data_IF_387790112530
#
_entry.id   IF_387790112530
#
_cell.length_a   1.000
_cell.length_b   1.000
_cell.length_c   1.000
_cell.angle_alpha   90.00
_cell.angle_beta   90.00
_cell.angle_gamma   90.00
#
_symmetry.space_group_name_H-M   'P 1'
#
loop_
_entity.id
_entity.type
_entity.pdbx_description
1 polymer ?
#
# COMPACT_ATOMS: atom_id res chain seq x y z
N UNK A 1 -34.34 9.43 11.50
CA UNK A 1 -33.77 10.56 10.71
C UNK A 1 -32.86 9.24 9.75
N UNK A 2 -32.03 9.53 8.60
CA UNK A 2 -30.82 8.93 8.48
C UNK A 2 -29.80 9.36 8.78
N UNK A 3 -28.76 9.17 9.53
CA UNK A 3 -27.37 9.59 10.07
C UNK A 3 -26.67 10.66 8.55
N UNK A 4 -26.55 11.70 8.51
CA UNK A 4 -25.85 12.39 7.70
C UNK A 4 -24.11 11.74 7.27
N UNK A 5 -23.96 10.92 8.39
CA UNK A 5 -22.56 10.19 7.95
C UNK A 5 -22.48 9.28 6.19
N UNK A 6 -23.66 8.89 6.51
CA UNK A 6 -23.78 8.07 4.58
C UNK A 6 -23.92 8.76 3.80
N UNK A 7 -24.13 10.19 3.80
CA UNK A 7 -24.16 11.19 2.39
C UNK A 7 -22.78 11.33 2.26
N UNK A 8 -21.85 11.12 2.76
CA UNK A 8 -20.40 11.74 2.89
C UNK A 8 -19.23 10.92 2.23
N UNK A 9 -19.40 9.28 2.10
CA UNK A 9 -18.98 8.32 2.12
C UNK A 9 -18.22 7.92 0.82
N UNK A 10 -19.47 8.29 -0.34
CA UNK A 10 -18.99 7.98 -1.81
C UNK A 10 -18.80 9.80 -2.75
N UNK A 11 -18.23 10.38 -1.92
CA UNK A 11 -18.30 12.20 -2.21
C UNK A 11 -17.74 11.93 -4.11
N UNK A 12 -16.54 11.24 -3.87
CA UNK A 12 -16.08 11.02 -5.06
C UNK A 12 -15.95 9.63 -5.45
N UNK A 13 -16.55 8.81 -5.68
CA UNK A 13 -16.99 7.45 -6.12
C UNK A 13 -16.79 7.75 -7.32
N UNK A 14 -17.28 8.81 -8.58
CA UNK A 14 -17.60 8.40 -9.86
C UNK A 14 -16.20 9.13 -10.40
N UNK A 15 -15.28 9.74 -9.37
CA UNK A 15 -14.84 11.36 -10.32
C UNK A 15 -13.95 11.06 -11.48
N UNK A 16 -13.72 9.61 -11.61
CA UNK A 16 -12.65 9.47 -13.16
C UNK A 16 -14.30 9.75 -14.38
N UNK A 17 -15.05 9.25 -13.99
CA UNK A 17 -16.44 9.20 -14.69
C UNK A 17 -16.73 11.14 -14.95
N UNK A 18 -16.54 11.46 -14.02
CA UNK A 18 -17.17 13.07 -13.97
C UNK A 18 -15.91 14.32 -14.66
N UNK A 19 -14.77 13.21 -14.91
CA UNK A 19 -14.05 14.57 -15.90
C UNK A 19 -14.67 15.00 -17.03
N UNK A 20 -13.58 16.47 -17.54
CA UNK A 20 -14.32 16.79 -18.87
C UNK A 20 -13.73 15.56 -20.04
N UNK A 21 -14.52 15.62 -21.22
CA UNK A 21 -14.49 14.79 -22.14
C UNK A 21 -12.96 15.33 -22.86
N UNK A 22 -12.66 16.55 -22.87
CA UNK A 22 -11.37 16.62 -23.51
C UNK A 22 -10.25 16.04 -22.86
N UNK A 23 -10.28 15.26 -21.86
CA UNK A 23 -9.02 14.54 -21.00
C UNK A 23 -9.73 13.04 -20.72
N UNK A 24 -10.49 12.44 -21.57
CA UNK A 24 -10.64 11.13 -21.51
C UNK A 24 -9.86 10.60 -22.62
N UNK A 25 -9.21 11.21 -23.57
CA UNK A 25 -8.64 10.89 -24.79
C UNK A 25 -6.90 10.64 -23.73
N UNK A 26 -6.69 11.64 -23.01
CA UNK A 26 -4.99 11.68 -22.91
C UNK A 26 -4.82 10.90 -21.57
N UNK A 27 -3.53 10.26 -21.97
CA UNK A 27 -2.61 8.98 -21.69
C UNK A 27 -2.64 9.25 -19.73
N UNK A 28 -3.53 8.35 -18.75
CA UNK A 28 -3.67 8.15 -17.50
C UNK A 28 -1.94 8.62 -17.04
N UNK A 29 -1.18 8.79 -17.66
CA UNK A 29 0.12 8.76 -17.02
C UNK A 29 0.44 10.46 -17.55
N UNK A 30 -0.84 11.32 -17.56
CA UNK A 30 -1.23 12.94 -17.56
C UNK A 30 -2.41 13.28 -17.01
N UNK A 31 -2.94 12.04 -16.07
CA UNK A 31 -3.72 12.69 -14.88
C UNK A 31 -3.17 12.80 -13.64
N UNK A 32 -3.76 13.39 -12.54
CA UNK A 32 -3.22 13.50 -11.51
C UNK A 32 -4.15 12.61 -10.33
N UNK A 33 -3.85 11.71 -10.11
CA UNK A 33 -4.63 10.13 -9.60
C UNK A 33 -3.96 10.43 -8.13
N UNK A 34 -4.97 9.89 -7.28
CA UNK A 34 -4.89 10.38 -5.20
C UNK A 34 -4.31 8.86 -5.27
N UNK A 35 -3.46 8.62 -4.39
CA UNK A 35 -3.20 7.02 -3.78
C UNK A 35 -3.01 7.14 -2.39
N UNK A 36 -3.06 6.05 -1.77
CA UNK A 36 -2.33 5.62 -0.40
C UNK A 36 -0.76 5.37 -0.61
N UNK A 37 -0.21 5.41 0.37
CA UNK A 37 1.14 5.12 0.64
C UNK A 37 0.75 3.81 1.78
N UNK A 38 1.68 3.00 1.94
CA UNK A 38 1.77 1.71 3.22
C UNK A 38 2.84 2.12 3.59
N UNK A 39 3.70 1.37 5.02
CA UNK A 39 4.33 1.58 5.47
C UNK A 39 4.64 -0.31 5.76
N UNK A 40 5.99 -0.64 5.66
CA UNK A 40 6.45 -2.01 6.12
C UNK A 40 7.39 -1.88 7.30
N UNK A 41 7.38 -2.82 8.05
CA UNK A 41 8.42 -2.63 9.21
C UNK A 41 9.64 -3.03 9.10
N UNK A 42 10.11 -3.26 7.87
CA UNK A 42 11.19 -3.35 6.99
C UNK A 42 11.65 -2.05 6.20
N UNK A 43 11.14 -1.17 6.30
CA UNK A 43 11.49 0.12 5.82
C UNK A 43 11.83 1.10 7.18
N UNK A 44 11.28 0.88 7.89
CA UNK A 44 11.48 1.98 9.06
C UNK A 44 12.93 1.53 9.41
N UNK A 45 13.59 0.30 9.54
CA UNK A 45 14.77 -0.50 10.11
C UNK A 45 16.11 -0.55 8.63
N UNK A 46 15.37 -0.22 7.48
CA UNK A 46 16.09 -0.57 6.76
C UNK A 46 16.89 0.84 6.17
N UNK A 47 16.18 1.71 6.86
CA UNK A 47 16.63 3.14 6.55
C UNK A 47 18.32 2.84 7.51
N UNK A 48 18.50 2.22 7.90
CA UNK A 48 19.94 2.31 8.72
C UNK A 48 20.91 1.51 7.71
N UNK A 49 20.81 1.11 6.71
CA UNK A 49 21.61 0.30 5.72
C UNK A 49 21.68 1.36 4.55
N UNK A 50 21.79 2.56 5.47
CA UNK A 50 22.14 4.07 4.30
C UNK A 50 24.34 4.05 4.28
N UNK A 51 24.12 3.28 3.37
CA UNK A 51 25.57 3.38 2.33
C UNK A 51 26.11 2.28 1.34
N UNK A 52 25.88 2.55 -0.08
CA UNK A 52 26.60 1.97 -1.11
C UNK A 52 26.14 0.31 -1.16
N UNK A 53 25.15 0.51 -2.24
CA UNK A 53 25.40 -0.16 -3.31
C UNK A 53 24.88 -1.83 -3.56
N UNK A 54 23.71 -2.25 -4.83
CA UNK A 54 23.52 -2.92 -5.07
C UNK A 54 21.81 -3.69 -3.98
N UNK A 55 21.08 -3.59 -4.75
CA UNK A 55 19.85 -4.65 -4.71
C UNK A 55 20.43 -5.95 -5.51
N UNK A 56 20.61 -6.31 -5.22
CA UNK A 56 20.86 -7.89 -6.06
C UNK A 56 20.82 -9.05 -4.91
N UNK A 57 19.75 -10.08 -4.70
CA UNK A 57 19.57 -11.23 -4.46
C UNK A 57 20.20 -11.40 -2.94
N UNK A 58 18.90 -11.53 -2.06
CA UNK A 58 18.51 -12.32 -0.69
C UNK A 58 18.44 -13.40 -1.21
N UNK A 59 19.18 -14.09 -2.18
CA UNK A 59 19.12 -15.69 -2.52
C UNK A 59 19.77 -16.61 -1.21
N UNK A 60 18.66 -17.09 -0.63
CA UNK A 60 19.33 -18.73 -0.05
C UNK A 60 20.60 -18.85 0.59
N UNK A 61 20.66 -18.95 1.67
CA UNK A 61 21.16 -19.78 2.43
C UNK A 61 20.95 -20.97 2.76
N UNK A 62 20.75 -22.09 2.26
CA UNK A 62 20.62 -23.54 3.11
C UNK A 62 21.55 -23.75 3.65
N UNK A 63 21.32 -24.36 4.79
CA UNK A 63 22.23 -24.22 6.10
C UNK A 63 22.23 -25.86 5.62
N UNK A 64 23.13 -26.63 5.05
CA UNK A 64 23.72 -28.11 5.08
C UNK A 64 24.93 -28.26 5.67
N UNK A 65 25.23 -29.17 6.72
CA UNK A 65 26.32 -29.84 7.21
C UNK A 65 27.13 -28.69 7.99
N UNK A 66 26.82 -29.22 9.02
CA UNK A 66 28.15 -29.36 10.03
C UNK A 66 28.07 -30.72 11.60
N UNK A 67 28.55 -31.97 11.63
CA UNK A 67 28.43 -32.19 12.38
C UNK A 67 28.70 -32.20 13.83
N UNK A 68 28.28 -32.25 14.73
CA UNK A 68 28.53 -32.44 16.25
C UNK A 68 27.61 -33.04 17.37
N UNK A 69 27.31 -33.96 17.22
CA UNK A 69 27.62 -35.04 18.67
C UNK A 69 26.24 -34.90 19.31
N UNK A 70 25.68 -35.96 19.73
CA UNK A 70 24.44 -36.17 20.35
C UNK A 70 25.08 -36.21 21.64
N UNK A 71 24.10 -35.66 22.93
CA UNK A 71 24.20 -36.23 24.16
C UNK A 71 21.86 -36.32 24.01
N UNK A 72 21.80 -37.22 24.03
CA UNK A 72 20.66 -37.84 24.89
C UNK A 72 20.28 -37.14 26.03
N UNK A 73 19.39 -36.73 26.82
CA UNK A 73 18.67 -37.12 28.03
C UNK A 73 16.99 -36.94 27.63
N UNK A 74 16.98 -38.29 28.76
CA UNK A 74 15.13 -38.64 28.63
C UNK A 74 13.90 -37.87 29.15
N UNK A 75 13.06 -38.03 28.78
CA UNK A 75 11.73 -38.68 29.71
C UNK A 75 11.04 -37.30 30.31
N UNK A 76 9.97 -37.03 29.81
CA UNK A 76 8.83 -37.05 31.02
C UNK A 76 7.26 -37.15 30.07
N UNK A 77 6.66 -38.30 29.69
CA UNK A 77 5.38 -38.65 29.62
C UNK A 77 4.34 -37.95 30.38
N UNK A 78 4.13 -37.43 29.74
CA UNK A 78 2.08 -37.54 29.96
C UNK A 78 1.27 -36.70 29.13
N UNK A 79 0.57 -37.19 28.33
CA UNK A 79 -1.12 -37.02 27.48
C UNK A 79 -2.02 -37.07 29.15
N UNK A 80 -2.47 -36.44 29.72
CA UNK A 80 -3.77 -36.30 30.24
C UNK A 80 -4.44 -35.06 30.14
N UNK A 81 -5.11 -34.23 29.75
CA UNK A 81 -6.73 -33.38 29.93
C UNK A 81 -7.49 -33.13 29.26
N UNK A 82 -8.22 -33.96 28.40
CA UNK A 82 -9.10 -33.46 27.56
C UNK A 82 -10.37 -32.94 28.17
N UNK A 83 -10.95 -32.48 27.63
CA UNK A 83 -12.28 -31.82 28.18
C UNK A 83 -12.98 -31.17 29.72
N UNK A 84 -13.03 -30.00 29.56
CA UNK A 84 -14.49 -29.45 29.81
C UNK A 84 -14.84 -27.99 29.39
N UNK A 85 -15.44 -27.37 28.90
CA UNK A 85 -16.22 -26.29 29.00
C UNK A 85 -17.19 -26.06 27.65
N UNK A 86 -18.21 -26.81 27.59
CA UNK A 86 -19.22 -26.73 26.43
C UNK A 86 -19.97 -25.28 27.32
N UNK A 87 -20.44 -24.52 26.11
CA UNK A 87 -21.42 -23.36 26.02
C UNK A 87 -21.19 -22.25 26.02
N UNK A 88 -21.55 -21.13 25.02
CA UNK A 88 -22.14 -20.10 25.15
C UNK A 88 -21.93 -19.46 23.36
N UNK A 89 -23.34 -19.74 22.94
CA UNK A 89 -23.70 -19.24 21.38
C UNK A 89 -23.69 -17.85 21.94
N UNK A 90 -23.15 -16.81 21.52
CA UNK A 90 -23.28 -15.44 21.07
C UNK A 90 -23.53 -15.30 19.74
N UNK A 91 -24.55 -15.27 19.24
CA UNK A 91 -24.50 -14.14 17.81
C UNK A 91 -24.87 -13.20 18.12
N UNK A 92 -23.89 -12.27 17.35
CA UNK A 92 -23.99 -10.97 17.08
C UNK A 92 -22.89 -10.26 16.55
N UNK A 93 -23.01 -9.69 14.91
CA UNK A 93 -24.04 -9.14 14.07
C UNK A 93 -23.19 -8.83 13.36
N UNK A 94 -23.45 -8.76 11.54
CA UNK A 94 -23.05 -7.71 10.74
C UNK A 94 -22.41 -7.09 11.08
N UNK A 95 -21.25 -6.82 11.17
CA UNK A 95 -20.60 -5.42 10.78
C UNK A 95 -18.75 -5.24 10.31
N UNK A 96 -19.02 -4.63 9.01
CA UNK A 96 -17.84 -4.43 8.25
C UNK A 96 -16.81 -3.02 8.77
N UNK A 97 -15.97 -4.02 9.25
CA UNK A 97 -14.99 -2.49 9.81
C UNK A 97 -13.63 -2.51 9.42
N UNK A 98 -12.29 -2.19 9.21
CA UNK A 98 -11.03 -1.64 9.06
C UNK A 98 -9.98 -2.44 8.22
N UNK A 99 -10.62 -1.93 6.97
CA UNK A 99 -9.03 -2.74 6.06
C UNK A 99 -7.59 -1.83 6.60
N UNK A 100 -7.26 -2.62 6.94
CA UNK A 100 -5.37 -2.81 7.37
C UNK A 100 -5.22 -2.57 9.14
N UNK A 101 -6.36 -2.67 9.75
CA UNK A 101 -5.80 -2.25 11.69
C UNK A 101 -6.19 -3.44 12.11
N UNK A 102 -6.75 -4.59 11.86
CA UNK A 102 -7.48 -5.76 13.13
C UNK A 102 -6.81 -6.37 13.27
N UNK A 103 -5.99 -6.92 12.13
CA UNK A 103 -5.76 -8.24 12.82
C UNK A 103 -4.07 -8.48 12.77
N UNK A 104 -3.34 -7.61 13.99
CA UNK A 104 -2.45 -8.02 14.41
C UNK A 104 -2.95 -8.90 16.25
N UNK A 105 -2.19 -10.58 15.03
CA UNK A 105 -1.93 -11.05 16.16
C UNK A 105 -1.23 -11.13 17.05
N UNK A 106 -1.50 -11.15 18.43
CA UNK A 106 -0.78 -10.27 19.63
C UNK A 106 0.36 -11.64 19.84
N UNK A 107 -0.12 -12.91 19.53
CA UNK A 107 0.44 -14.18 19.43
C UNK A 107 2.15 -14.33 18.52
N UNK A 108 2.29 -13.54 17.71
CA UNK A 108 2.76 -13.47 16.52
C UNK A 108 4.50 -13.57 16.78
N UNK A 109 5.45 -14.38 16.62
CA UNK A 109 6.58 -14.33 16.96
C UNK A 109 7.21 -12.86 15.96
N UNK A 110 8.81 -12.34 16.37
CA UNK A 110 9.00 -11.23 15.68
C UNK A 110 10.35 -12.06 15.06
N UNK A 111 10.22 -12.03 13.45
CA UNK A 111 11.47 -12.65 12.73
C UNK A 111 12.38 -12.89 13.12
N UNK A 112 13.06 -14.00 12.85
CA UNK A 112 14.98 -13.61 13.62
C UNK A 112 15.65 -12.51 13.07
N UNK A 113 15.74 -12.60 11.83
CA UNK A 113 16.40 -11.32 11.06
C UNK A 113 16.21 -9.85 11.36
N UNK A 114 15.73 -9.69 12.74
CA UNK A 114 15.95 -8.15 12.99
C UNK A 114 16.75 -7.55 13.71
N UNK A 115 16.96 -5.97 13.22
CA UNK A 115 18.57 -5.62 14.46
C UNK A 115 18.15 -5.93 15.71
N UNK A 116 19.53 -5.95 16.34
CA UNK A 116 19.21 -6.75 18.07
C UNK A 116 18.69 -5.31 18.76
N UNK A 117 18.78 -4.17 18.13
CA UNK A 117 17.60 -2.74 18.65
C UNK A 117 16.31 -3.43 19.10
N UNK A 118 15.59 -3.63 17.64
CA UNK A 118 14.40 -4.28 17.52
C UNK A 118 14.03 -5.69 18.69
N UNK A 119 14.76 -6.21 18.32
CA UNK A 119 14.87 -7.82 19.35
C UNK A 119 14.90 -7.57 20.63
N UNK A 120 15.33 -6.08 21.22
CA UNK A 120 15.90 -5.74 22.67
C UNK A 120 14.50 -4.70 22.88
N UNK A 121 13.82 -4.21 21.90
CA UNK A 121 12.82 -3.41 21.89
C UNK A 121 11.59 -4.39 22.56
N UNK A 122 11.21 -4.79 21.29
CA UNK A 122 10.41 -6.12 21.76
C UNK A 122 10.18 -7.52 22.75
N UNK A 123 11.54 -7.77 23.37
CA UNK A 123 12.03 -8.19 24.29
C UNK A 123 11.87 -7.73 25.73
N UNK A 124 12.06 -6.08 25.86
CA UNK A 124 12.01 -5.29 27.08
C UNK A 124 10.30 -4.82 27.07
N UNK A 125 10.04 -4.60 26.02
CA UNK A 125 8.54 -3.84 25.98
C UNK A 125 7.13 -4.89 26.18
N UNK A 126 7.01 -5.82 25.33
CA UNK A 126 6.41 -7.31 25.45
C UNK A 126 4.97 -6.28 24.54
N UNK A 127 3.69 -6.31 24.97
CA UNK A 127 2.62 -5.97 24.95
C UNK A 127 2.36 -3.92 24.35
N UNK A 128 2.75 -3.39 25.28
CA UNK A 128 3.02 -1.92 25.14
C UNK A 128 4.01 -1.59 23.90
N UNK A 129 4.76 -2.11 23.45
CA UNK A 129 5.85 -2.16 22.10
C UNK A 129 4.84 -2.40 20.90
N UNK A 130 4.30 -3.41 21.20
CA UNK A 130 3.23 -3.61 19.92
C UNK A 130 2.16 -2.49 19.88
N UNK A 131 1.65 -1.97 21.21
CA UNK A 131 0.68 -1.10 20.87
C UNK A 131 1.14 0.05 20.24
N UNK A 132 2.26 0.69 20.83
CA UNK A 132 3.27 2.00 20.37
C UNK A 132 3.55 1.41 18.54
N UNK A 133 3.93 0.46 17.89
CA UNK A 133 4.36 -0.13 16.80
C UNK A 133 2.91 0.10 16.21
N UNK A 134 2.00 -0.12 16.19
CA UNK A 134 0.47 0.04 15.64
C UNK A 134 0.36 1.48 15.11
N UNK A 135 0.71 2.50 16.08
CA UNK A 135 0.37 3.83 16.26
C UNK A 135 1.11 4.64 15.20
N UNK A 136 2.46 3.86 15.26
CA UNK A 136 4.23 4.55 14.07
C UNK A 136 3.77 3.86 12.94
N UNK A 137 3.51 2.09 12.74
CA UNK A 137 3.31 1.79 11.57
C UNK A 137 1.64 1.85 10.59
N UNK A 138 0.47 2.09 11.48
CA UNK A 138 -0.48 2.41 10.85
C UNK A 138 -0.22 3.89 9.77
N UNK A 139 -0.90 3.77 8.74
CA UNK A 139 -0.77 4.91 7.34
C UNK A 139 -2.32 5.11 6.98
N UNK A 140 -3.29 4.73 7.21
CA UNK A 140 -4.53 4.82 7.28
C UNK A 140 -5.42 4.32 7.80
N UNK A 141 -6.78 5.33 8.08
CA UNK A 141 -7.83 4.68 9.09
C UNK A 141 -8.66 3.88 7.82
N UNK A 142 -9.04 4.21 6.75
CA UNK A 142 -9.70 3.70 6.17
C UNK A 142 -9.82 2.35 5.18
N UNK A 143 -11.11 1.56 5.30
CA UNK A 143 -10.84 0.19 4.51
C UNK A 143 -10.44 0.92 3.04
N UNK A 144 -10.65 -0.38 2.21
CA UNK A 144 -11.04 -0.26 0.61
C UNK A 144 -11.94 0.44 0.14
N UNK A 145 -13.10 0.48 0.71
CA UNK A 145 -14.12 0.48 0.36
C UNK A 145 -14.29 1.76 0.58
N UNK A 146 -13.97 2.46 1.86
CA UNK A 146 -14.22 3.99 2.21
C UNK A 146 -12.89 5.22 1.40
N UNK A 147 -11.63 4.64 0.81
CA UNK A 147 -10.59 4.97 0.54
C UNK A 147 -11.18 5.24 -0.82
N UNK A 148 -11.87 4.24 -1.50
CA UNK A 148 -12.25 4.12 -3.24
C UNK A 148 -13.41 4.97 -3.45
N UNK A 149 -14.33 5.00 -1.94
CA UNK A 149 -15.49 6.43 -1.91
C UNK A 149 -15.39 7.69 -2.10
N UNK A 150 -14.18 7.82 -1.38
CA UNK A 150 -13.33 9.58 -1.15
C UNK A 150 -12.55 9.28 -2.46
N UNK A 151 -12.22 9.02 -3.30
CA UNK A 151 -11.87 9.01 -4.82
C UNK A 151 -10.30 8.52 -4.68
N UNK A 152 -9.70 7.63 -4.09
CA UNK A 152 -8.56 6.71 -4.41
C UNK A 152 -8.80 5.89 -5.02
N UNK A 153 -7.70 6.07 -6.02
CA UNK A 153 -7.59 5.17 -7.11
C UNK A 153 -6.11 4.32 -7.32
N UNK A 154 -5.30 4.74 -6.51
CA UNK A 154 -4.20 3.65 -6.42
C UNK A 154 -4.11 3.63 -5.03
N UNK A 155 -3.49 2.00 -5.05
CA UNK A 155 -3.30 1.44 -4.05
C UNK A 155 -1.08 0.59 -3.69
N UNK A 156 -0.50 1.34 -2.92
CA UNK A 156 0.73 0.11 -2.31
C UNK A 156 0.05 -0.25 -2.03
N UNK A 157 0.47 -1.68 -2.79
CA UNK A 157 0.11 -3.09 -1.84
C UNK A 157 1.35 -3.78 -1.53
N UNK A 158 1.70 -4.29 -0.28
CA UNK A 158 2.78 -5.33 0.25
C UNK A 158 2.47 -6.26 0.85
N UNK A 159 2.71 -7.69 0.13
CA UNK A 159 2.01 -8.88 0.58
C UNK A 159 3.16 -9.71 1.41
N UNK A 160 2.50 -10.44 2.30
CA UNK A 160 3.51 -11.19 3.02
C UNK A 160 2.78 -12.43 3.47
N UNK A 161 3.55 -13.52 3.51
CA UNK A 161 2.97 -14.97 4.15
C UNK A 161 3.69 -14.67 5.78
N UNK A 162 2.65 -15.69 6.45
CA UNK A 162 2.74 -15.66 8.03
C UNK A 162 3.69 -17.30 8.17
N UNK A 163 4.70 -16.82 8.73
CA UNK A 163 5.63 -18.42 8.86
C UNK A 163 4.98 -19.18 9.46
N UNK A 164 4.85 -20.51 9.24
CA UNK A 164 3.95 -21.72 10.09
C UNK A 164 2.82 -21.78 9.51
N UNK A 165 1.84 -21.00 8.25
CA UNK A 165 0.75 -20.94 8.20
C UNK A 165 0.22 -22.03 7.35
N UNK A 166 -0.69 -22.97 8.23
CA UNK A 166 -1.01 -24.03 7.56
C UNK A 166 -1.72 -24.13 6.05
N UNK A 167 -2.10 -22.92 5.38
CA UNK A 167 -2.99 -22.66 4.45
C UNK A 167 -2.01 -21.68 3.52
N UNK A 168 -1.13 -21.79 3.79
CA UNK A 168 -0.03 -20.60 3.29
C UNK A 168 -0.92 -19.38 2.40
N UNK A 169 -1.04 -18.71 3.47
CA UNK A 169 -2.55 -17.55 2.60
C UNK A 169 -1.42 -16.55 2.56
N UNK A 170 -1.92 -15.64 2.25
CA UNK A 170 -1.14 -14.34 1.61
C UNK A 170 -2.17 -12.79 2.48
N UNK A 171 -1.16 -12.27 2.86
CA UNK A 171 -1.66 -11.25 3.94
C UNK A 171 -0.89 -9.79 3.13
N UNK A 172 -2.19 -8.67 3.48
CA UNK A 172 -1.22 -7.14 3.35
C UNK A 172 -0.08 -7.04 4.24
N UNK A 173 0.86 -6.44 4.15
CA UNK A 173 1.96 -6.06 5.20
C UNK A 173 2.05 -4.67 5.56
N UNK A 174 1.57 -4.45 6.88
CA UNK A 174 1.30 -3.24 7.00
C UNK A 174 2.30 -3.25 8.63
N UNK A 175 3.67 -3.43 8.13
CA UNK A 175 4.51 -3.68 9.86
C UNK A 175 4.25 -4.46 10.69
N UNK A 176 3.04 -4.72 10.38
CA UNK A 176 2.54 -6.14 11.26
C UNK A 176 1.12 -6.69 9.84
N UNK A 177 1.63 -8.63 10.50
CA UNK A 177 -0.17 -8.98 9.10
C UNK A 177 -1.13 -8.42 9.79
N UNK A 178 -1.97 -8.07 8.98
CA UNK A 178 -2.98 -7.63 8.35
C UNK A 178 -3.77 -8.45 7.27
N UNK A 179 -5.18 -8.33 6.74
CA UNK A 179 -6.30 -8.83 6.50
C UNK A 179 -5.70 -9.78 4.96
N UNK A 180 -6.37 -10.90 4.65
CA UNK A 180 -6.46 -11.43 3.68
C UNK A 180 -6.08 -10.91 2.47
N UNK A 181 -5.41 -10.81 1.30
CA UNK A 181 -5.28 -10.18 0.00
C UNK A 181 -6.48 -10.58 -0.60
N UNK A 182 -7.29 -11.82 -0.78
CA UNK A 182 -8.57 -12.05 -1.14
C UNK A 182 -9.36 -11.38 -0.69
N UNK A 183 -9.59 -11.09 0.55
CA UNK A 183 -10.77 -9.99 1.11
C UNK A 183 -10.82 -8.76 0.57
N UNK A 184 -9.46 -7.84 0.66
CA UNK A 184 -9.52 -6.92 0.04
C UNK A 184 -9.55 -6.48 -1.46
N UNK A 185 -9.16 -7.36 -2.29
CA UNK A 185 -9.41 -7.80 -3.66
C UNK A 185 -10.91 -7.85 -4.16
N UNK A 186 -11.31 -8.94 -3.62
CA UNK A 186 -13.11 -8.82 -3.27
C UNK A 186 -13.70 -7.39 -3.34
N UNK A 187 -12.95 -6.80 -1.89
CA UNK A 187 -13.82 -5.10 -1.62
C UNK A 187 -13.57 -4.38 -3.19
N UNK A 188 -12.42 -4.50 -3.56
CA UNK A 188 -11.97 -3.88 -5.00
C UNK A 188 -12.79 -3.89 -6.02
N UNK A 189 -13.15 -5.00 -5.84
CA UNK A 189 -13.89 -5.70 -6.98
C UNK A 189 -15.82 -5.51 -6.58
N UNK A 190 -15.87 -5.57 -5.55
CA UNK A 190 -17.25 -5.14 -5.57
C UNK A 190 -17.45 -3.41 -6.02
N UNK A 191 -16.61 -2.69 -5.66
CA UNK A 191 -16.78 -0.78 -6.03
C UNK A 191 -16.61 -1.23 -7.23
N UNK A 192 -15.81 -1.90 -7.93
CA UNK A 192 -15.61 -1.50 -9.89
C UNK A 192 -16.60 -2.14 -10.18
N UNK A 193 -17.77 -3.25 -9.59
CA UNK A 193 -18.82 -3.48 -10.09
C UNK A 193 -20.27 -2.82 -10.12
N UNK A 194 -19.59 -1.48 -8.94
CA UNK A 194 -20.97 -0.84 -8.90
C UNK A 194 -20.52 0.36 -10.28
N UNK A 195 -19.34 0.85 -10.33
CA UNK A 195 -18.68 1.90 -10.51
C UNK A 195 -17.84 1.61 -11.88
N UNK A 196 -18.42 1.22 -13.30
CA UNK A 196 -17.98 0.58 -14.41
C UNK A 196 -16.99 1.56 -15.04
N UNK A 197 -16.79 3.13 -14.78
CA UNK A 197 -16.07 4.18 -15.41
C UNK A 197 -15.22 4.00 -14.14
N UNK A 198 -15.00 3.51 -13.51
CA UNK A 198 -13.33 3.63 -12.08
C UNK A 198 -12.36 2.96 -12.43
N UNK A 199 -11.14 3.45 -12.59
CA UNK A 199 -10.18 2.53 -12.98
C UNK A 199 -9.14 2.48 -11.75
N UNK A 200 -8.84 1.69 -10.86
CA UNK A 200 -7.80 1.11 -10.12
C UNK A 200 -6.34 0.87 -10.24
N UNK A 201 -5.26 1.57 -9.62
CA UNK A 201 -3.77 0.98 -9.38
C UNK A 201 -3.31 -0.12 -8.37
N UNK A 202 -3.49 -1.32 -8.55
CA UNK A 202 -3.31 -2.09 -7.95
C UNK A 202 -1.39 -2.20 -7.88
N UNK A 203 -0.91 -1.78 -7.12
CA UNK A 203 1.14 -1.52 -7.15
C UNK A 203 1.09 -2.73 -6.13
N UNK A 204 1.67 -4.14 -6.32
CA UNK A 204 2.17 -4.91 -5.71
C UNK A 204 4.07 -4.62 -5.76
N UNK A 205 4.32 -3.78 -4.86
CA UNK A 205 5.31 -3.14 -4.71
C UNK A 205 6.29 -3.47 -4.16
N UNK A 206 5.91 -4.33 -2.93
CA UNK A 206 6.74 -5.72 -2.46
C UNK A 206 6.13 -7.12 -1.52
N UNK A 207 6.68 -7.74 -1.64
CA UNK A 207 7.01 -9.44 -1.46
C UNK A 207 7.69 -9.64 -0.35
N UNK A 208 7.26 -10.49 0.96
CA UNK A 208 7.77 -10.83 2.05
C UNK A 208 7.58 -11.98 2.48
N UNK A 209 8.69 -13.01 2.19
CA UNK A 209 8.53 -14.41 2.57
C UNK A 209 7.40 -15.39 1.10
N UNK A 210 7.14 -14.35 0.41
CA UNK A 210 6.77 -15.53 -0.59
C UNK A 210 7.76 -16.50 -1.63
N UNK A 211 7.50 -17.35 -2.27
CA UNK A 211 8.05 -18.30 -3.29
C UNK A 211 7.81 -18.54 -4.68
N UNK A 212 7.34 -18.78 -5.60
CA UNK A 212 7.32 -19.13 -6.64
C UNK A 212 5.79 -19.63 -6.37
N UNK A 213 5.35 -20.70 -5.81
CA UNK A 213 3.94 -20.97 -6.05
C UNK A 213 3.23 -19.58 -5.33
N UNK A 214 3.62 -19.31 -4.27
CA UNK A 214 2.58 -17.91 -3.56
C UNK A 214 2.31 -16.61 -4.88
N UNK A 215 3.62 -16.52 -5.87
CA UNK A 215 3.36 -15.59 -6.78
C UNK A 215 2.29 -15.99 -7.42
N UNK A 216 2.04 -17.36 -7.91
CA UNK A 216 1.01 -18.30 -8.53
C UNK A 216 -0.10 -18.24 -8.15
N UNK A 217 -0.35 -18.49 -6.84
CA UNK A 217 -1.17 -18.06 -5.99
C UNK A 217 -2.01 -16.55 -6.47
N UNK A 218 -1.06 -16.04 -6.30
CA UNK A 218 -1.75 -14.41 -6.49
C UNK A 218 -2.09 -14.03 -7.71
N UNK A 219 -1.28 -14.28 -8.81
CA UNK A 219 -1.81 -14.22 -10.14
C UNK A 219 -3.13 -14.98 -10.46
N UNK A 220 -3.43 -16.51 -9.80
CA UNK A 220 -4.78 -17.41 -10.28
C UNK A 220 -5.91 -16.37 -9.21
N UNK A 221 -5.19 -15.11 -8.41
CA UNK A 221 -6.69 -14.85 -7.20
C UNK A 221 -6.89 -13.73 -7.94
N UNK A 222 -5.84 -12.89 -8.57
CA UNK A 222 -6.25 -12.06 -9.20
C UNK A 222 -6.83 -12.27 -10.99
N UNK A 223 -6.87 -13.46 -11.65
CA UNK A 223 -7.69 -13.68 -12.55
C UNK A 223 -8.78 -14.55 -12.11
N UNK A 224 -8.98 -15.16 -11.42
CA UNK A 224 -10.66 -15.12 -10.63
C UNK A 224 -10.82 -14.05 -10.21
N UNK A 225 -11.06 -13.09 -9.53
CA UNK A 225 -11.38 -11.62 -8.79
C UNK A 225 -11.42 -10.83 -10.47
N UNK A 226 -10.82 -10.44 -11.24
CA UNK A 226 -11.18 -9.25 -12.29
C UNK A 226 -11.08 -9.76 -13.40
N UNK A 227 -10.67 -10.83 -13.71
CA UNK A 227 -10.68 -11.83 -14.99
C UNK A 227 -10.66 -10.66 -16.14
N UNK A 228 -11.47 -10.10 -17.18
CA UNK A 228 -11.66 -9.41 -18.03
C UNK A 228 -11.55 -8.06 -17.77
N UNK A 229 -11.73 -7.49 -16.18
CA UNK A 229 -11.70 -6.14 -15.86
C UNK A 229 -10.06 -5.67 -16.02
N UNK A 230 -9.16 -6.95 -16.44
CA UNK A 230 -7.16 -6.11 -15.90
C UNK A 230 -7.30 -5.58 -17.49
N UNK A 231 -6.31 -4.85 -17.06
CA UNK A 231 -5.69 -4.19 -18.64
C UNK A 231 -4.36 -4.93 -18.83
N UNK A 232 -4.34 -5.33 -20.15
CA UNK A 232 -3.04 -6.18 -20.30
C UNK A 232 -1.71 -5.27 -20.12
N UNK A 233 -0.49 -5.73 -19.94
CA UNK A 233 0.75 -4.45 -20.23
C UNK A 233 0.97 -3.96 -21.48
N UNK A 234 0.68 -2.89 -21.62
CA UNK A 234 1.07 -2.41 -23.11
C UNK A 234 1.82 -0.99 -22.87
N UNK A 235 2.17 0.01 -23.78
CA UNK A 235 3.03 1.52 -24.17
C UNK A 235 2.13 2.24 -22.28
N UNK A 236 2.39 2.41 -21.71
CA UNK A 236 1.67 3.37 -20.79
C UNK A 236 1.16 4.75 -20.96
N UNK A 237 1.73 5.05 -22.67
CA UNK A 237 1.06 6.61 -23.20
C UNK A 237 -0.20 5.68 -24.31
N UNK A 238 -0.37 4.57 -24.29
CA UNK A 238 -1.69 4.11 -25.25
C UNK A 238 -2.86 3.92 -24.10
N UNK A 239 -2.74 3.84 -23.04
CA UNK A 239 -3.29 3.96 -21.74
C UNK A 239 -4.27 5.20 -21.75
N UNK A 240 -5.72 5.38 -22.30
CA UNK A 240 -6.29 6.17 -21.69
C UNK A 240 -7.44 6.07 -20.85
N UNK A 241 -8.47 6.82 -20.32
CA UNK A 241 -9.83 6.43 -19.62
C UNK A 241 -10.73 6.18 -20.70
N UNK A 242 -10.51 6.81 -22.20
CA UNK A 242 -11.01 6.00 -22.74
C UNK A 242 -11.18 4.82 -23.91
N UNK A 243 -9.76 4.57 -23.86
CA UNK A 243 -9.35 3.29 -23.71
C UNK A 243 -9.55 1.95 -23.43
N UNK A 244 -9.68 2.56 -21.78
CA UNK A 244 -10.00 1.60 -20.99
C UNK A 244 -11.68 1.12 -20.74
N UNK A 245 -11.85 2.26 -21.36
CA UNK A 245 -13.84 2.14 -21.39
C UNK A 245 -14.21 1.46 -22.19
N UNK A 246 -13.27 1.71 -23.39
CA UNK A 246 -13.57 0.99 -24.71
C UNK A 246 -13.51 -0.85 -24.84
N UNK A 247 -12.70 -0.87 -23.62
CA UNK A 247 -12.07 -2.38 -23.60
C UNK A 247 -12.93 -2.58 -22.18
N UNK A 248 -13.80 -2.39 -21.39
CA UNK A 248 -14.37 -2.54 -20.39
C UNK A 248 -13.27 -3.05 -19.49
N UNK A 249 -11.94 -2.64 -19.24
CA UNK A 249 -10.76 -2.62 -18.17
C UNK A 249 -11.31 -1.45 -17.20
N UNK A 250 -10.65 -1.89 -15.70
CA UNK A 250 -10.71 -1.48 -14.44
C UNK A 250 -9.77 -1.98 -13.77
N UNK A 251 -8.76 -2.62 -13.97
CA UNK A 251 -7.68 -2.84 -13.04
C UNK A 251 -6.69 -3.02 -13.84
N UNK A 252 -5.62 -1.69 -13.23
CA UNK A 252 -4.03 -1.90 -13.65
C UNK A 252 -3.13 -2.39 -12.64
N UNK A 253 -2.55 -3.70 -12.93
CA UNK A 253 -1.84 -4.66 -11.88
C UNK A 253 -0.05 -4.10 -11.98
N UNK A 254 0.65 -3.53 -10.78
CA UNK A 254 1.83 -3.79 -11.00
C UNK A 254 2.43 -4.35 -9.84
N UNK A 255 3.74 -5.22 -10.50
CA UNK A 255 4.07 -6.14 -9.99
C UNK A 255 5.66 -6.40 -10.37
N UNK A 256 6.37 -6.08 -8.68
CA UNK A 256 7.73 -5.94 -8.28
C UNK A 256 8.33 -7.26 -8.45
N UNK A 257 8.56 -8.39 -9.45
CA UNK A 257 8.83 -9.47 -9.26
C UNK A 257 9.22 -9.97 -10.74
N UNK A 258 10.30 -10.77 -11.06
CA UNK A 258 10.01 -11.25 -12.74
C UNK A 258 8.67 -12.05 -13.24
N UNK A 259 8.03 -12.44 -12.26
CA UNK A 259 7.02 -13.12 -12.71
C UNK A 259 6.18 -11.99 -13.50
N UNK A 260 6.22 -10.80 -13.80
CA UNK A 260 5.60 -9.68 -14.24
C UNK A 260 5.96 -10.26 -15.43
N UNK A 261 7.37 -10.60 -16.14
CA UNK A 261 7.25 -10.74 -17.68
C UNK A 261 6.81 -11.91 -18.34
N UNK A 262 6.37 -12.73 -17.63
CA UNK A 262 5.73 -13.90 -17.56
C UNK A 262 4.00 -14.09 -17.90
N UNK A 263 3.32 -13.14 -17.39
CA UNK A 263 1.85 -12.48 -17.07
C UNK A 263 1.52 -11.55 -17.92
N UNK A 264 0.93 -11.72 -18.54
CA UNK A 264 0.67 -10.50 -20.01
C UNK A 264 -0.09 -9.41 -19.21
N UNK A 265 -0.70 -9.01 -17.96
CA UNK A 265 -1.71 -8.53 -17.40
C UNK A 265 -0.94 -8.05 -16.49
N UNK A 266 0.39 -8.02 -16.08
CA UNK A 266 1.38 -7.70 -14.73
C UNK A 266 2.07 -7.01 -15.72
N UNK A 267 1.78 -5.33 -15.54
CA UNK A 267 2.96 -4.36 -15.72
C UNK A 267 4.40 -4.70 -14.76
N UNK A 268 5.03 -4.59 -15.25
CA UNK A 268 6.35 -4.24 -14.71
C UNK A 268 6.84 -3.07 -13.66
N UNK A 269 7.12 -3.54 -12.85
CA UNK A 269 7.25 -2.43 -11.55
C UNK A 269 8.02 -1.51 -11.84
N UNK A 270 8.93 -1.56 -12.59
CA UNK A 270 9.78 -0.40 -13.54
C UNK A 270 9.19 0.38 -14.42
N UNK A 271 7.73 0.05 -14.49
CA UNK A 271 6.94 1.12 -15.45
C UNK A 271 6.13 1.96 -14.25
N UNK A 272 6.15 1.82 -13.13
CA UNK A 272 5.76 2.66 -12.00
C UNK A 272 6.79 3.05 -11.04
N UNK A 273 7.91 3.98 -11.49
CA UNK A 273 8.90 4.17 -10.29
C UNK A 273 8.09 5.48 -8.94
N UNK A 274 8.77 4.77 -8.41
CA UNK A 274 8.69 5.58 -6.95
C UNK A 274 9.33 6.03 -5.91
N UNK A 275 10.19 6.88 -6.46
CA UNK A 275 11.07 7.46 -6.02
C UNK A 275 10.79 7.85 -4.68
N UNK A 276 11.97 7.66 -3.43
CA UNK A 276 11.43 7.50 -2.43
C UNK A 276 12.30 8.45 -1.18
N UNK A 277 11.73 9.93 -0.57
CA UNK A 277 12.84 10.95 0.26
C UNK A 277 13.83 10.50 1.20
N UNK A 278 13.03 9.45 1.80
CA UNK A 278 13.56 8.99 3.18
C UNK A 278 13.85 9.59 3.73
N UNK A 279 13.00 10.99 4.23
CA UNK A 279 13.71 12.47 5.09
C UNK A 279 12.29 12.55 6.59
N UNK A 280 12.46 13.11 7.43
CA UNK A 280 11.39 13.32 8.34
C UNK A 280 11.04 14.95 7.95
N UNK A 281 11.80 15.66 7.12
CA UNK A 281 11.91 16.88 6.81
C UNK A 281 11.24 17.42 5.80
N UNK A 282 9.96 18.41 6.12
CA UNK A 282 9.15 18.63 4.90
C UNK A 282 10.19 19.62 3.87
N UNK A 283 10.48 20.53 4.00
CA UNK A 283 11.78 20.68 3.66
C UNK A 283 12.27 20.32 2.16
N UNK A 284 13.28 19.13 2.75
CA UNK A 284 13.88 18.50 2.14
C UNK A 284 12.98 17.56 0.94
N UNK A 285 11.84 17.11 1.53
CA UNK A 285 10.89 16.68 0.99
C UNK A 285 10.34 17.44 -0.25
N UNK A 286 9.96 18.59 -0.32
CA UNK A 286 9.34 19.06 -1.14
C UNK A 286 10.88 18.91 -2.65
N UNK A 287 11.99 19.66 -1.63
CA UNK A 287 13.10 19.57 -3.02
C UNK A 287 12.84 18.59 -3.65
N UNK A 288 12.70 17.07 -2.85
CA UNK A 288 13.16 15.89 -3.76
C UNK A 288 12.18 15.44 -4.52
N UNK A 289 10.76 16.08 -3.80
CA UNK A 289 9.95 16.01 -5.05
C UNK A 289 9.65 16.80 -6.36
N UNK A 290 10.23 17.83 -6.13
CA UNK A 290 10.62 18.88 -7.49
C UNK A 290 11.88 18.54 -8.21
N UNK A 291 12.47 17.47 -7.51
CA UNK A 291 13.66 17.01 -8.63
C UNK A 291 13.59 15.75 -9.39
N UNK A 292 12.45 15.05 -8.56
CA UNK A 292 12.26 13.59 -9.12
C UNK A 292 11.11 14.02 -10.19
N UNK A 293 10.35 15.47 -9.91
CA UNK A 293 9.36 15.55 -11.38
C UNK A 293 10.73 15.92 -12.27
N UNK A 294 11.41 16.89 -12.06
CA UNK A 294 12.58 17.11 -13.45
C UNK A 294 13.02 15.69 -14.20
N UNK A 295 13.53 14.84 -12.94
CA UNK A 295 14.05 13.85 -13.96
C UNK A 295 13.31 12.49 -13.91
N UNK A 296 11.99 12.28 -13.90
CA UNK A 296 11.23 12.05 -13.99
C UNK A 296 11.46 11.29 -15.92
N UNK A 297 11.11 9.85 -16.22
CA UNK A 297 10.98 9.82 -17.53
C UNK A 297 9.30 10.56 -18.20
N UNK A 298 9.55 11.48 -19.33
CA UNK A 298 8.69 11.78 -19.79
C UNK A 298 7.41 11.12 -20.52
N UNK A 299 8.22 9.45 -21.02
CA UNK A 299 7.55 8.80 -21.56
C UNK A 299 7.60 7.44 -20.95
N UNK A 300 6.78 6.31 -21.18
CA UNK A 300 6.85 5.38 -20.97
C UNK A 300 6.69 4.18 -20.08
N UNK A 301 6.14 5.45 -18.59
CA UNK A 301 5.68 4.68 -17.11
C UNK A 301 5.27 6.33 -16.45
N UNK A 302 4.01 5.41 -16.17
CA UNK A 302 3.73 5.93 -14.17
C UNK A 302 4.61 6.65 -13.88
N UNK A 303 3.86 7.53 -12.76
CA UNK A 303 5.00 8.35 -12.01
C UNK A 303 4.22 8.33 -10.44
N UNK A 304 5.36 8.19 -9.32
CA UNK A 304 4.46 8.58 -7.93
C UNK A 304 5.08 9.63 -7.48
N UNK A 305 4.33 11.06 -6.89
CA UNK A 305 5.21 11.55 -6.06
C UNK A 305 4.59 11.12 -4.74
N UNK A 306 5.59 10.65 -3.61
CA UNK A 306 5.39 10.31 -2.39
C UNK A 306 5.18 11.25 -1.55
N UNK A 307 4.40 11.96 -1.24
CA UNK A 307 4.23 13.21 0.01
C UNK A 307 4.17 12.36 1.12
N UNK A 308 5.41 11.74 1.87
CA UNK A 308 5.34 11.05 3.03
C UNK A 308 6.46 11.32 3.56
N UNK A 309 6.47 11.53 4.60
CA UNK A 309 7.73 11.70 5.76
C UNK A 309 8.27 10.48 6.45
N UNK A 310 9.06 10.10 6.30
CA UNK A 310 9.70 9.14 7.05
C UNK A 310 10.46 9.29 8.57
N UNK A 311 9.88 8.21 9.31
CA UNK A 311 10.42 8.51 10.86
C UNK A 311 11.87 7.93 11.19
N UNK A 312 12.92 8.25 11.59
CA UNK A 312 13.79 7.73 12.44
C UNK A 312 13.02 7.24 13.16
N UNK A 313 14.46 5.77 13.51
CA UNK A 313 13.90 5.21 15.09
C UNK A 313 14.31 6.15 16.22
N UNK A 314 15.28 6.84 16.08
CA UNK A 314 15.47 7.84 17.06
C UNK A 314 14.00 8.91 17.33
N UNK A 315 13.37 9.02 16.55
CA UNK A 315 11.93 9.76 16.40
C UNK A 315 11.18 8.84 16.91
N UNK A 316 10.86 7.62 16.68
CA UNK A 316 9.53 6.88 17.14
C UNK A 316 10.01 6.60 18.93
N UNK A 317 11.32 6.46 19.61
CA UNK A 317 11.98 5.97 20.63
C UNK A 317 11.40 7.44 21.52
N UNK A 318 11.27 8.70 20.53
CA UNK A 318 11.10 10.27 21.49
C UNK A 318 9.24 10.27 21.50
N UNK A 319 8.95 9.99 20.61
CA UNK A 319 7.03 10.01 20.80
C UNK A 319 6.07 9.03 21.48
N UNK A 320 7.06 8.28 22.56
CA UNK A 320 6.33 7.51 23.28
C UNK A 320 4.89 7.51 23.05
N UNK A 321 4.12 8.97 23.26
CA UNK A 321 2.61 8.84 23.81
C UNK A 321 2.09 9.21 22.30
N UNK A 322 2.79 9.67 21.19
CA UNK A 322 1.70 9.85 20.07
C UNK A 322 1.96 8.83 19.01
N UNK A 323 1.70 8.97 17.88
CA UNK A 323 1.82 8.14 16.74
C UNK A 323 2.01 8.67 15.24
N UNK A 324 2.53 8.25 14.43
CA UNK A 324 3.06 8.37 13.31
C UNK A 324 2.01 9.93 12.72
N UNK A 325 1.18 9.79 12.33
CA UNK A 325 -0.57 10.61 12.08
C UNK A 325 -0.05 12.50 13.46
N UNK A 326 0.48 12.13 14.41
CA UNK A 326 -0.01 13.58 15.42
C UNK A 326 1.21 13.71 15.17
N UNK A 327 2.42 13.03 15.36
CA UNK A 327 4.12 13.64 15.57
C UNK A 327 5.03 13.92 14.20
N UNK A 328 4.63 13.71 12.91
CA UNK A 328 4.58 13.58 11.85
C UNK A 328 3.55 14.35 10.61
N UNK A 329 2.69 13.77 10.57
CA UNK A 329 2.15 13.78 9.09
C UNK A 329 1.05 15.19 9.28
N UNK A 330 0.31 15.41 10.69
CA UNK A 330 -0.62 16.33 10.65
C UNK A 330 0.13 17.58 11.07
N UNK A 331 1.59 17.93 11.20
CA UNK A 331 2.48 18.74 11.49
C UNK A 331 2.98 19.30 10.21
N UNK A 332 3.31 18.56 9.44
CA UNK A 332 4.16 19.06 7.95
C UNK A 332 2.67 19.04 7.22
N UNK A 333 1.51 18.52 6.91
CA UNK A 333 0.31 18.74 6.62
C UNK A 333 0.32 20.12 6.00
N UNK A 334 0.13 20.98 6.23
CA UNK A 334 -0.10 22.64 5.63
C UNK A 334 1.27 22.65 4.62
N UNK A 335 2.81 22.18 4.68
CA UNK A 335 3.31 22.67 3.74
C UNK A 335 3.27 21.44 2.81
N UNK A 336 2.88 19.89 2.74
CA UNK A 336 2.81 19.24 1.75
C UNK A 336 1.60 19.50 1.20
N UNK A 337 0.82 20.08 1.71
CA UNK A 337 -0.26 20.53 0.89
C UNK A 337 -0.69 22.08 0.25
N UNK A 338 0.41 22.63 0.85
CA UNK A 338 0.72 24.11 0.00
C UNK A 338 1.20 23.14 -1.53
N UNK A 339 2.25 22.28 -1.40
CA UNK A 339 3.10 22.16 -2.42
C UNK A 339 2.26 21.39 -3.64
N UNK A 340 1.00 20.21 -3.13
CA UNK A 340 0.31 19.85 -4.01
C UNK A 340 -0.56 20.78 -4.37
N UNK A 341 -1.06 21.95 -4.00
CA UNK A 341 -1.79 23.31 -4.58
C UNK A 341 -1.12 24.00 -5.50
N UNK A 342 0.11 23.22 -5.75
CA UNK A 342 0.87 24.22 -6.55
C UNK A 342 1.46 23.39 -7.89
N UNK A 343 0.96 22.06 -8.00
CA UNK A 343 1.16 21.05 -8.88
C UNK A 343 0.57 21.61 -10.21
N UNK A 344 0.92 20.59 -11.24
CA UNK A 344 0.37 20.70 -12.55
C UNK A 344 0.03 18.99 -12.78
N UNK A 345 -0.48 18.17 -13.47
CA UNK A 345 -0.63 16.58 -14.05
C UNK A 345 0.05 17.51 -15.58
N UNK A 346 0.73 15.97 -16.12
CA UNK A 346 1.09 15.66 -17.20
C UNK A 346 2.47 15.75 -17.80
N UNK A 347 3.22 15.74 -18.53
CA UNK A 347 4.48 14.88 -19.02
C UNK A 347 5.27 15.91 -18.45
N UNK A 348 5.25 16.90 -17.57
CA UNK A 348 6.24 17.60 -17.16
C UNK A 348 5.76 17.95 -15.56
N UNK A 349 5.05 17.26 -15.69
CA UNK A 349 4.29 17.05 -14.04
C UNK A 349 4.10 16.19 -13.03
N UNK A 350 3.19 16.02 -12.62
CA UNK A 350 2.75 15.17 -11.59
C UNK A 350 1.99 14.08 -11.97
N UNK A 351 1.72 12.95 -11.52
CA UNK A 351 1.19 11.81 -12.10
C UNK A 351 0.22 10.99 -10.66
N UNK A 352 0.52 10.27 -10.20
CA UNK A 352 0.09 9.45 -9.07
C UNK A 352 0.44 10.48 -7.71
N UNK A 353 -0.43 10.64 -6.71
CA UNK A 353 0.04 11.45 -5.70
C UNK A 353 -0.27 10.25 -4.87
N UNK A 354 0.84 9.78 -3.98
CA UNK A 354 0.53 8.90 -2.46
C UNK A 354 1.06 10.08 -1.22
N UNK A 355 0.21 9.31 -0.29
CA UNK A 355 0.52 10.17 1.34
C UNK A 355 -0.43 9.32 2.03
N UNK A 356 0.66 9.68 3.83
CA UNK A 356 -0.26 8.61 4.88
C UNK A 356 -1.43 9.56 5.18
N UNK A 357 -2.74 8.83 5.67
CA UNK A 357 -4.00 9.35 5.89
C UNK A 357 -4.38 10.46 5.12
N UNK A 358 -4.99 9.74 3.95
CA UNK A 358 -5.26 10.50 2.78
C UNK A 358 -6.69 11.29 3.38
N UNK A 359 -7.45 10.62 4.47
CA UNK A 359 -8.32 11.14 4.93
C UNK A 359 -8.27 12.95 5.30
N UNK A 360 -7.27 12.89 5.33
CA UNK A 360 -6.71 14.21 6.62
C UNK A 360 -6.77 15.64 5.69
N UNK A 361 -7.09 16.36 6.22
CA UNK A 361 -7.04 17.89 5.36
C UNK A 361 -8.35 17.29 3.75
N UNK A 362 -7.79 18.03 2.91
CA UNK A 362 -8.73 18.18 1.27
C UNK A 362 -8.07 17.11 0.86
N UNK A 363 -6.72 16.73 0.53
CA UNK A 363 -5.51 15.89 0.08
C UNK A 363 -6.56 15.53 -1.23
N UNK A 364 -7.32 14.17 -1.00
CA UNK A 364 -8.22 13.44 -2.17
C UNK A 364 -8.80 14.91 -3.27
N UNK A 365 -9.39 15.53 -2.51
CA UNK A 365 -10.06 16.63 -3.43
C UNK A 365 -9.31 17.83 -4.24
N UNK A 366 -8.45 18.09 -3.66
CA UNK A 366 -7.13 18.59 -4.13
C UNK A 366 -6.20 17.93 -5.42
N UNK A 367 -5.96 16.40 -5.10
CA UNK A 367 -5.40 15.96 -6.37
C UNK A 367 -6.10 16.00 -7.30
N UNK A 368 -7.39 15.39 -7.58
CA UNK A 368 -8.90 15.08 -8.29
C UNK A 368 -8.85 16.60 -9.00
N UNK A 369 -9.22 17.71 -8.29
CA UNK A 369 -8.94 19.25 -9.00
C UNK A 369 -7.93 19.47 -9.94
N UNK A 370 -6.71 18.78 -9.34
CA UNK A 370 -5.44 19.14 -10.31
C UNK A 370 -5.98 19.04 -12.04
N UNK A 371 -6.99 17.86 -12.38
CA UNK A 371 -6.87 17.56 -13.40
C UNK A 371 -8.25 18.43 -14.29
N UNK A 372 -8.71 19.24 -13.32
CA UNK A 372 -9.90 20.43 -13.72
C UNK A 372 -8.85 22.01 -14.47
N UNK A 373 -7.86 22.04 -14.33
CA UNK A 373 -6.90 23.28 -14.70
C UNK A 373 -6.69 23.48 -16.13
N UNK A 374 -6.99 22.39 -16.98
CA UNK A 374 -6.78 22.14 -18.51
C UNK A 374 -7.78 23.26 -19.12
N UNK A 375 -8.74 23.63 -18.44
CA UNK A 375 -9.65 24.66 -19.03
C UNK A 375 -9.77 26.50 -18.93
N UNK A 376 -8.68 26.58 -18.07
CA UNK A 376 -8.47 27.97 -17.97
C UNK A 376 -7.34 28.67 -19.00
N UNK A 377 -6.12 27.83 -19.29
CA UNK A 377 -5.71 28.16 -20.53
C UNK A 377 -5.64 28.21 -21.51
N UNK A 378 -6.68 27.60 -22.06
CA UNK A 378 -7.43 27.82 -23.88
C UNK A 378 -8.66 28.94 -23.63
N UNK A 379 -9.13 29.36 -22.53
CA UNK A 379 -9.74 30.84 -22.61
C UNK A 379 -9.27 32.01 -22.39
N UNK A 380 -8.04 32.24 -22.59
CA UNK A 380 -7.22 33.30 -22.67
C UNK A 380 -6.37 33.47 -23.93
N UNK A 381 -6.71 32.31 -24.97
CA UNK A 381 -5.67 32.84 -26.14
C UNK A 381 -6.80 32.95 -27.14
#
# INVERSE_FOLDING_TARGET
MASSQGKNELKFADWMATLPESIHSIPLTNLAIPGTFTWSYLSIYGGLKGKKGKESDASFLTASSLSGHFVMLTDCSSKDCFNDAVGRTIEYGNGSHDSFSFYIDEASPVGPEQPETVQNFVSVFGTVAKKLMRKWLATQTMNFTGQLGAGIRYFDLRISTKPRDPDNELYFAHGLFSAKVNEGLEEINAFLTDHHKEVVFLDFNHFYGMQKYHHEKLVQMLKDIYGNKMCPAIFAQEVSLKYLWEKDYQVLVFYHSPVALEVPFLWPGQMMPAPWANTTDPEKLIQFLQASITERRKKGSFFISQVVLTPKASTVVKGVASGLRETITERALPAMMQWVRTQKPGESGINIVTADFVELGDFISTVIKLNYVFEEGEANT
#
